data_IF_095217805846
#
_entry.id   IF_095217805846
#
_cell.length_a   1.000
_cell.length_b   1.000
_cell.length_c   1.000
_cell.angle_alpha   90.00
_cell.angle_beta   90.00
_cell.angle_gamma   90.00
#
_symmetry.space_group_name_H-M   'P 1'
#
loop_
_entity.id
_entity.type
_entity.pdbx_description
1 polymer ?
#
# COMPACT_ATOMS: atom_id res chain seq x y z
N UNK A 1 2.67 3.60 14.93
CA UNK A 1 3.02 4.03 13.14
C UNK A 1 2.72 5.26 12.42
N UNK A 2 1.04 6.31 12.67
CA UNK A 2 1.05 7.76 12.23
C UNK A 2 2.01 8.38 13.02
N UNK A 3 2.26 8.21 14.39
CA UNK A 3 2.67 9.40 15.08
C UNK A 3 4.53 9.09 14.80
N UNK A 4 4.87 7.96 14.43
CA UNK A 4 6.25 7.81 13.89
C UNK A 4 6.68 9.05 12.89
N UNK A 5 5.63 8.42 11.78
CA UNK A 5 5.54 9.33 10.39
C UNK A 5 4.57 10.56 10.00
N UNK A 6 4.33 11.37 11.28
CA UNK A 6 3.66 12.69 10.89
C UNK A 6 4.90 13.66 10.74
N UNK A 7 6.04 13.49 11.44
CA UNK A 7 7.03 14.91 11.30
C UNK A 7 7.47 14.86 9.73
N UNK A 8 6.93 13.30 8.72
CA UNK A 8 7.94 13.11 7.40
C UNK A 8 6.30 12.86 6.70
N UNK A 9 5.10 13.65 7.04
CA UNK A 9 3.94 13.24 6.58
C UNK A 9 4.06 15.26 5.85
N UNK A 10 3.31 15.30 4.84
CA UNK A 10 2.41 16.38 4.06
C UNK A 10 1.34 16.72 3.99
N UNK A 11 0.17 17.75 4.48
CA UNK A 11 -0.72 17.62 4.55
C UNK A 11 -1.47 18.43 3.01
N UNK A 12 -2.23 17.12 2.47
CA UNK A 12 -2.40 17.63 1.22
C UNK A 12 -3.88 18.15 1.58
N UNK A 13 -3.93 19.65 1.14
CA UNK A 13 -4.69 20.71 1.55
C UNK A 13 -5.67 21.16 0.10
N UNK A 14 -4.66 20.79 -0.95
CA UNK A 14 -5.58 21.32 -2.16
C UNK A 14 -5.26 20.30 -3.16
N UNK A 15 -6.02 19.92 -3.90
CA UNK A 15 -5.62 18.64 -5.05
C UNK A 15 -6.39 19.68 -6.69
N UNK A 16 -5.69 19.28 -7.55
CA UNK A 16 -5.47 19.98 -8.63
C UNK A 16 -6.04 19.47 -10.20
N UNK A 17 -7.09 19.64 -10.62
CA UNK A 17 -7.10 18.98 -11.93
C UNK A 17 -6.55 19.61 -13.56
N UNK A 18 -5.46 18.90 -13.94
CA UNK A 18 -4.88 19.95 -14.96
C UNK A 18 -4.43 19.00 -15.88
N UNK A 19 -5.01 19.55 -17.09
CA UNK A 19 -5.18 19.19 -18.65
C UNK A 19 -3.51 19.52 -18.72
N UNK A 20 -2.99 17.72 -19.06
CA UNK A 20 -1.32 17.99 -19.41
C UNK A 20 -1.13 17.60 -20.83
N UNK A 21 -2.37 17.68 -21.50
CA UNK A 21 -2.53 17.39 -23.17
C UNK A 21 -1.47 18.55 -23.79
N UNK A 22 -1.22 18.02 -25.42
CA UNK A 22 -0.07 18.98 -26.36
C UNK A 22 -1.09 19.78 -26.38
N UNK A 23 -2.74 20.38 -26.58
CA UNK A 23 -3.35 20.92 -27.29
C UNK A 23 -2.86 22.48 -27.10
N UNK A 24 -3.18 23.37 -28.10
CA UNK A 24 -3.01 24.48 -28.28
C UNK A 24 -4.29 25.17 -27.11
N UNK A 25 -5.73 24.86 -27.41
CA UNK A 25 -6.14 25.28 -26.08
C UNK A 25 -5.92 24.10 -25.46
N UNK A 26 -5.95 24.42 -23.68
CA UNK A 26 -6.29 23.30 -23.08
C UNK A 26 -7.47 23.75 -21.78
N UNK A 27 -8.19 22.78 -21.38
CA UNK A 27 -9.18 22.57 -20.49
C UNK A 27 -8.61 23.69 -18.84
N UNK A 28 -9.64 24.54 -18.47
CA UNK A 28 -8.92 25.01 -17.21
C UNK A 28 -9.33 24.44 -16.14
N UNK A 29 -7.99 24.69 -15.22
CA UNK A 29 -7.04 24.52 -13.94
C UNK A 29 -8.44 24.27 -13.31
N UNK A 30 -8.84 22.86 -12.70
CA UNK A 30 -10.23 23.32 -11.24
C UNK A 30 -9.64 22.77 -10.16
N UNK A 31 -9.36 23.87 -9.47
CA UNK A 31 -8.66 23.20 -7.87
C UNK A 31 -10.12 23.11 -6.91
N UNK A 32 -9.82 22.29 -5.84
CA UNK A 32 -10.34 22.01 -5.18
C UNK A 32 -9.75 22.30 -3.44
N UNK A 33 -10.10 22.68 -2.43
CA UNK A 33 -9.33 22.65 -1.17
C UNK A 33 -10.31 21.26 0.05
N UNK A 34 -9.69 21.21 0.72
CA UNK A 34 -10.21 20.13 1.67
C UNK A 34 -11.38 21.16 2.61
N UNK A 35 -11.18 22.34 2.61
CA UNK A 35 -11.83 23.09 2.97
C UNK A 35 -13.57 23.38 3.20
N UNK A 36 -13.42 23.61 1.72
CA UNK A 36 -14.51 23.10 0.96
C UNK A 36 -15.63 22.65 1.47
N UNK A 37 -14.97 21.05 1.65
CA UNK A 37 -15.58 19.86 2.47
C UNK A 37 -15.54 20.14 3.82
N UNK A 38 -15.23 21.34 5.00
CA UNK A 38 -14.98 20.93 6.58
C UNK A 38 -13.82 20.52 6.65
N UNK A 39 -12.98 19.94 6.11
CA UNK A 39 -11.91 19.67 6.92
C UNK A 39 -10.53 20.34 6.63
N UNK A 40 -9.62 19.89 7.46
CA UNK A 40 -8.56 20.63 7.39
C UNK A 40 -7.30 19.94 6.07
N UNK A 41 -7.62 18.94 5.85
CA UNK A 41 -6.71 18.34 4.69
C UNK A 41 -7.47 16.54 4.20
N UNK A 42 -7.26 16.70 2.70
CA UNK A 42 -7.91 15.25 2.26
C UNK A 42 -7.20 14.39 2.54
N UNK A 43 -5.73 14.31 3.32
CA UNK A 43 -5.35 13.38 4.02
C UNK A 43 -3.39 13.48 3.84
N UNK A 44 -2.62 12.91 3.97
CA UNK A 44 -1.29 12.91 3.73
C UNK A 44 -0.54 12.25 2.80
N UNK A 45 0.25 12.90 2.63
CA UNK A 45 1.24 12.68 1.47
C UNK A 45 2.39 11.99 2.60
N UNK A 46 2.82 10.57 1.97
CA UNK A 46 4.10 10.00 2.53
C UNK A 46 4.55 9.59 1.86
N UNK A 47 5.84 9.71 1.85
CA UNK A 47 7.03 9.50 1.34
C UNK A 47 7.46 7.80 1.32
N UNK A 48 7.20 6.64 0.67
CA UNK A 48 7.65 5.15 1.02
C UNK A 48 8.94 4.99 1.34
N UNK A 49 9.97 5.97 1.34
CA UNK A 49 11.19 5.47 2.25
C UNK A 49 11.02 5.90 4.05
N UNK A 50 9.79 6.87 3.75
CA UNK A 50 9.63 6.92 5.29
C UNK A 50 8.58 6.14 5.75
N UNK A 51 7.67 5.37 5.27
CA UNK A 51 6.23 4.66 5.50
C UNK A 51 7.02 3.30 5.45
N UNK A 52 7.54 2.46 4.30
CA UNK A 52 7.66 1.35 4.55
C UNK A 52 8.61 0.49 5.63
N UNK A 53 9.85 1.17 6.50
CA UNK A 53 10.56 0.74 7.63
C UNK A 53 9.45 1.01 8.62
N UNK A 54 8.76 2.03 8.71
CA UNK A 54 7.70 1.99 10.27
C UNK A 54 7.11 1.20 10.13
N UNK A 55 6.17 0.40 8.89
CA UNK A 55 5.01 -0.71 8.88
C UNK A 55 5.84 -1.56 9.22
N UNK A 56 7.07 -1.89 8.34
CA UNK A 56 8.15 -3.22 8.61
C UNK A 56 8.48 -3.58 10.32
N UNK A 57 8.86 -2.35 10.65
CA UNK A 57 9.02 -2.25 12.24
C UNK A 57 7.82 -2.79 12.69
N UNK A 58 6.57 -2.31 12.84
CA UNK A 58 5.82 -2.33 13.75
C UNK A 58 4.93 -4.26 13.27
N UNK A 59 5.20 -4.15 12.02
CA UNK A 59 4.64 -6.06 11.63
C UNK A 59 5.53 -6.90 12.54
N UNK A 60 6.96 -6.39 12.16
CA UNK A 60 8.45 -7.29 12.97
C UNK A 60 7.96 -7.46 14.57
N UNK A 61 7.27 -6.18 15.02
CA UNK A 61 7.21 -6.18 16.91
C UNK A 61 5.43 -6.66 16.89
N UNK A 62 5.09 -7.44 16.17
CA UNK A 62 3.74 -7.73 16.14
C UNK A 62 3.78 -8.84 16.85
N UNK A 63 3.54 -9.37 17.72
CA UNK A 63 3.09 -10.79 17.93
C UNK A 63 2.20 -12.14 17.45
N UNK A 64 1.36 -11.54 16.71
CA UNK A 64 0.45 -12.11 15.98
C UNK A 64 0.57 -12.24 14.52
N UNK A 65 2.08 -11.65 14.11
CA UNK A 65 3.05 -11.87 12.92
C UNK A 65 4.04 -12.58 13.07
N UNK A 66 4.09 -13.64 12.28
CA UNK A 66 4.86 -14.32 12.18
C UNK A 66 5.59 -14.21 10.44
N UNK A 67 6.69 -13.27 10.56
CA UNK A 67 7.36 -12.48 9.21
C UNK A 67 8.40 -13.70 8.30
N UNK A 68 7.57 -14.60 7.55
CA UNK A 68 9.09 -15.18 6.70
C UNK A 68 9.38 -14.37 5.80
N UNK A 69 11.13 -13.99 5.61
CA UNK A 69 11.07 -13.31 4.74
C UNK A 69 11.73 -14.61 3.70
N UNK A 70 10.74 -14.81 2.38
CA UNK A 70 10.62 -16.07 1.33
C UNK A 70 10.07 -15.78 1.17
N UNK A 71 9.89 -15.59 -0.82
CA UNK A 71 9.03 -15.14 -1.73
C UNK A 71 8.24 -16.21 -1.80
N UNK A 72 7.10 -16.02 -2.28
CA UNK A 72 6.16 -17.50 -2.62
C UNK A 72 6.52 -17.91 -3.96
N UNK A 73 6.65 -19.09 -4.68
CA UNK A 73 7.18 -19.45 -5.59
C UNK A 73 6.09 -20.16 -6.19
N UNK A 74 5.01 -20.96 -6.04
CA UNK A 74 3.74 -21.27 -6.43
C UNK A 74 2.65 -21.69 -5.04
N UNK A 75 1.63 -21.66 -5.96
CA UNK A 75 0.54 -22.03 -4.82
C UNK A 75 -0.35 -22.72 -5.36
N UNK A 76 -1.43 -23.79 -4.54
CA UNK A 76 -2.24 -24.73 -4.78
C UNK A 76 -3.38 -24.70 -4.12
N UNK A 77 -4.61 -24.78 -3.86
CA UNK A 77 -6.10 -24.69 -3.64
C UNK A 77 -6.58 -25.98 -3.43
N UNK A 78 -6.96 -26.31 -2.20
CA UNK A 78 -8.05 -27.36 -1.85
C UNK A 78 -9.51 -26.98 -1.55
N UNK A 79 -10.28 -27.55 -0.57
CA UNK A 79 -11.30 -27.42 -0.46
C UNK A 79 -11.61 -26.51 0.89
N UNK A 80 -10.49 -26.57 1.66
CA UNK A 80 -10.56 -25.90 2.91
C UNK A 80 -9.26 -25.18 3.34
N UNK A 81 -8.35 -25.39 2.37
CA UNK A 81 -6.67 -24.33 2.70
C UNK A 81 -6.39 -23.84 1.38
N UNK A 82 -5.72 -22.77 1.82
CA UNK A 82 -4.52 -22.49 0.35
C UNK A 82 -3.11 -22.87 0.93
N UNK A 83 -2.14 -23.61 0.26
CA UNK A 83 -0.70 -23.96 0.15
C UNK A 83 0.56 -22.79 -0.97
N UNK A 84 1.16 -22.49 -0.07
CA UNK A 84 2.07 -22.20 -0.35
C UNK A 84 3.61 -22.65 -0.44
N UNK A 85 4.31 -22.89 -1.56
CA UNK A 85 5.17 -23.03 -1.75
C UNK A 85 6.16 -22.19 -1.71
N UNK A 86 7.21 -21.73 -0.63
CA UNK A 86 8.10 -20.76 -0.89
C UNK A 86 9.79 -20.95 -1.56
N UNK A 87 9.89 -19.75 -1.98
CA UNK A 87 11.95 -20.44 -2.59
C UNK A 87 12.47 -20.87 -1.84
N UNK A 88 12.49 -20.81 -0.59
CA UNK A 88 13.62 -21.52 0.43
C UNK A 88 13.12 -23.23 0.43
N UNK A 89 12.19 -23.62 -0.53
CA UNK A 89 11.85 -25.16 -0.29
C UNK A 89 10.65 -25.45 0.84
N UNK A 90 10.66 -24.32 1.46
CA UNK A 90 9.20 -24.38 2.96
C UNK A 90 8.19 -24.09 2.61
N UNK A 91 6.94 -25.00 3.10
CA UNK A 91 5.63 -24.45 3.03
C UNK A 91 4.74 -23.80 4.04
N UNK A 92 3.54 -23.43 4.01
CA UNK A 92 2.90 -22.47 4.51
C UNK A 92 1.75 -22.92 4.14
N UNK A 93 0.50 -23.44 4.77
CA UNK A 93 -1.03 -23.77 5.20
C UNK A 93 -1.79 -22.90 5.38
N UNK A 94 -3.08 -22.18 5.02
CA UNK A 94 -3.97 -20.85 5.90
C UNK A 94 -5.42 -21.10 5.48
N UNK A 95 -5.99 -21.17 6.23
CA UNK A 95 -7.64 -20.85 5.23
C UNK A 95 -7.98 -19.68 4.65
N UNK A 96 -6.84 -18.67 4.31
CA UNK A 96 -7.28 -17.86 3.38
C UNK A 96 -5.96 -16.95 3.70
N UNK A 97 -6.09 -16.94 1.90
CA UNK A 97 -4.87 -16.31 1.52
C UNK A 97 -4.92 -14.61 0.74
N UNK A 98 -4.41 -13.82 0.90
CA UNK A 98 -4.40 -12.46 0.88
C UNK A 98 -3.54 -12.11 -0.40
N UNK A 99 -3.34 -12.12 -0.94
CA UNK A 99 -2.14 -11.57 -2.64
C UNK A 99 -2.22 -9.84 -2.58
N UNK A 100 -0.72 -9.62 -1.74
CA UNK A 100 -0.39 -7.93 -1.62
C UNK A 100 0.42 -7.96 -2.19
N UNK A 101 1.06 -8.69 -3.22
CA UNK A 101 2.65 -8.94 -4.18
C UNK A 101 2.39 -7.99 -5.02
N UNK A 102 1.52 -7.42 -5.52
CA UNK A 102 1.57 -6.35 -6.24
C UNK A 102 1.23 -6.60 -7.89
N UNK A 103 1.50 -6.12 -8.93
CA UNK A 103 0.96 -5.79 -10.57
C UNK A 103 1.20 -7.56 -10.88
N UNK A 104 2.29 -8.00 -10.45
CA UNK A 104 3.67 -9.30 -10.95
C UNK A 104 2.77 -10.33 -10.02
N UNK A 105 1.92 -10.57 -9.03
CA UNK A 105 1.49 -11.47 -8.06
C UNK A 105 1.44 -13.05 -9.05
N UNK A 106 2.15 -13.70 -8.81
CA UNK A 106 1.86 -15.50 -9.00
C UNK A 106 0.38 -15.87 -8.27
N UNK A 107 -0.33 -15.11 -7.09
CA UNK A 107 -1.48 -15.47 -6.48
C UNK A 107 -2.80 -15.38 -7.54
N UNK A 108 -2.83 -14.54 -8.74
CA UNK A 108 -3.81 -14.02 -9.28
C UNK A 108 -4.45 -15.04 -9.80
#
# INVERSE_FOLDING_TARGET
VLAELKPQAAALKVMRIVDATRRLIRSPTVTFRASEIGEEQFGLNLPNNALVPVLAKAASAHDGIHWLKSTVESWSLDADLAHARLADGSGVSASLAVAADGRLSPAR
#
